data_IF_602062918742
#
_entry.id   IF_602062918742
#
_cell.length_a   1.000
_cell.length_b   1.000
_cell.length_c   1.000
_cell.angle_alpha   90.00
_cell.angle_beta   90.00
_cell.angle_gamma   90.00
#
_symmetry.space_group_name_H-M   'P 1'
#
loop_
_entity.id
_entity.type
_entity.pdbx_description
1 polymer ?
#
# COMPACT_ATOMS: atom_id res chain seq x y z
N UNK A 1 8.86 9.80 0.33
CA UNK A 1 8.12 8.96 1.09
C UNK A 1 8.99 8.02 0.44
N UNK A 2 8.33 7.22 1.60
CA UNK A 2 8.99 5.05 1.94
C UNK A 2 8.24 4.46 0.54
N UNK A 3 9.23 4.07 -0.34
CA UNK A 3 8.38 3.24 -1.24
C UNK A 3 8.39 1.99 -0.39
N UNK A 4 7.54 0.98 -0.43
CA UNK A 4 7.52 -0.38 0.18
C UNK A 4 7.81 -1.62 -1.23
N UNK A 5 8.05 -2.32 -0.46
CA UNK A 5 8.90 -3.44 -1.11
C UNK A 5 7.24 -4.34 -2.27
N UNK A 6 7.67 -4.47 -3.19
CA UNK A 6 6.44 -5.24 -3.59
C UNK A 6 5.91 -6.91 -3.52
N UNK A 7 7.01 -7.59 -2.96
CA UNK A 7 6.83 -8.12 -2.10
C UNK A 7 5.91 -8.83 -0.87
N UNK A 8 5.49 -7.65 -0.46
CA UNK A 8 4.49 -7.10 0.81
C UNK A 8 2.81 -6.76 -0.06
N UNK A 9 2.75 -7.12 -1.47
CA UNK A 9 1.57 -6.83 -1.70
C UNK A 9 0.31 -7.44 -1.16
N UNK A 10 0.39 -8.91 -0.72
CA UNK A 10 -0.48 -10.03 -0.45
C UNK A 10 -0.63 -9.28 0.94
N UNK A 11 0.28 -8.85 1.89
CA UNK A 11 0.17 -8.56 3.42
C UNK A 11 -0.45 -7.37 3.27
N UNK A 12 -0.55 -6.44 2.51
CA UNK A 12 -1.30 -5.02 2.21
C UNK A 12 -2.59 -5.76 1.91
N UNK A 13 -3.07 -6.75 1.08
CA UNK A 13 -4.17 -6.96 0.50
C UNK A 13 -5.31 -7.50 2.10
N UNK A 14 -4.41 -8.29 3.16
CA UNK A 14 -4.92 -8.84 3.94
C UNK A 14 -5.70 -7.62 5.15
N UNK A 15 -4.44 -6.32 5.27
CA UNK A 15 -4.32 -5.58 5.72
C UNK A 15 -5.71 -4.50 5.37
N UNK A 16 -6.20 -4.79 4.16
CA UNK A 16 -7.13 -3.85 3.26
C UNK A 16 -8.09 -4.54 3.92
N UNK A 17 -8.40 -5.89 3.84
CA UNK A 17 -9.53 -6.90 4.26
C UNK A 17 -10.35 -6.47 5.61
N UNK A 18 -9.21 -6.82 6.44
CA UNK A 18 -8.87 -6.17 7.86
C UNK A 18 -9.69 -4.91 8.55
N UNK A 19 -9.49 -3.72 7.87
CA UNK A 19 -9.54 -2.75 7.66
C UNK A 19 -10.80 -2.63 7.41
N UNK A 20 -11.55 -2.67 5.84
CA UNK A 20 -12.60 -3.22 5.67
C UNK A 20 -13.93 -3.58 6.64
N UNK A 21 -14.00 -4.48 7.35
CA UNK A 21 -14.36 -5.37 8.26
C UNK A 21 -14.26 -4.96 9.62
N UNK A 22 -13.33 -3.94 10.02
CA UNK A 22 -13.39 -3.06 11.28
C UNK A 22 -14.18 -2.01 11.14
N UNK A 23 -13.88 -1.37 9.50
CA UNK A 23 -14.94 -0.08 9.11
C UNK A 23 -16.24 -0.51 9.51
N UNK A 24 -16.54 -1.37 9.24
CA UNK A 24 -18.23 -2.00 8.97
C UNK A 24 -18.65 -2.02 10.55
N UNK A 25 -17.70 -2.44 11.09
CA UNK A 25 -18.25 -3.03 12.92
C UNK A 25 -18.38 -1.22 13.35
N UNK A 26 -17.34 -0.50 12.96
CA UNK A 26 -17.49 0.85 13.09
C UNK A 26 -18.43 1.57 13.17
N UNK A 27 -19.21 1.17 12.12
CA UNK A 27 -20.71 1.99 11.24
C UNK A 27 -22.03 1.17 12.28
N UNK A 28 -21.77 -0.44 12.65
CA UNK A 28 -22.53 -0.99 13.28
C UNK A 28 -22.89 -0.18 14.34
N UNK A 29 -21.21 -0.06 15.19
CA UNK A 29 -21.51 0.61 16.87
C UNK A 29 -21.44 1.53 16.88
N UNK A 30 -21.60 2.54 15.47
CA UNK A 30 -21.44 3.91 15.75
C UNK A 30 -20.32 4.51 15.98
N UNK A 31 -19.17 4.03 16.26
CA UNK A 31 -17.96 4.30 16.58
C UNK A 31 -17.24 5.83 15.63
N UNK A 32 -17.87 6.70 15.39
CA UNK A 32 -17.73 8.14 14.35
C UNK A 32 -16.27 8.36 14.29
N UNK A 33 -15.77 8.53 15.46
CA UNK A 33 -14.09 8.58 15.30
C UNK A 33 -12.94 7.15 15.12
N UNK A 34 -13.18 6.04 15.09
CA UNK A 34 -13.15 5.04 14.71
C UNK A 34 -12.75 4.66 13.01
N UNK A 35 -14.03 5.60 12.57
CA UNK A 35 -14.48 5.43 11.08
C UNK A 35 -13.65 6.52 10.33
N UNK A 36 -13.50 7.60 10.74
CA UNK A 36 -12.59 8.57 10.51
C UNK A 36 -11.10 8.32 10.09
N UNK A 37 -10.34 7.35 11.10
CA UNK A 37 -9.39 6.94 11.66
C UNK A 37 -8.69 5.45 10.38
N UNK A 38 -10.02 4.77 10.42
CA UNK A 38 -10.02 3.67 8.94
C UNK A 38 -10.20 4.14 7.44
N UNK A 39 -10.46 5.36 7.93
CA UNK A 39 -11.01 5.86 6.70
C UNK A 39 -9.72 6.11 5.82
N UNK A 40 -9.11 7.10 6.56
CA UNK A 40 -8.02 7.61 6.64
C UNK A 40 -6.93 6.97 6.13
N UNK A 41 -6.56 5.67 7.29
CA UNK A 41 -5.61 4.54 7.01
C UNK A 41 -5.62 3.64 5.84
N UNK A 42 -6.89 3.25 5.40
CA UNK A 42 -7.07 2.33 4.19
C UNK A 42 -6.62 4.00 3.26
N UNK A 43 -6.95 4.78 3.20
CA UNK A 43 -6.50 5.77 1.34
C UNK A 43 -4.94 5.81 1.74
N UNK A 44 -4.59 5.64 2.76
CA UNK A 44 -2.68 5.56 2.93
C UNK A 44 -2.44 4.21 2.31
N UNK A 45 -2.86 3.27 2.79
CA UNK A 45 -2.63 1.73 2.40
C UNK A 45 -2.96 1.88 1.04
N UNK A 46 -4.11 2.01 -0.07
CA UNK A 46 -4.30 1.86 -0.99
C UNK A 46 -3.28 2.91 -1.74
N UNK A 47 -2.85 3.95 -1.34
CA UNK A 47 -1.93 4.58 -2.12
C UNK A 47 -0.69 3.58 -1.82
N UNK A 48 -0.25 3.30 -0.94
CA UNK A 48 0.87 2.40 -0.93
C UNK A 48 0.95 0.95 -2.00
N UNK A 49 0.09 0.07 -1.77
CA UNK A 49 -0.86 -0.49 -2.90
C UNK A 49 -0.38 -0.61 -4.75
N UNK A 50 -0.96 0.79 -4.53
CA UNK A 50 -0.35 1.30 -6.14
C UNK A 50 1.13 1.78 -6.30
N UNK A 51 1.60 2.04 -5.53
CA UNK A 51 2.97 2.73 -5.56
C UNK A 51 3.82 1.32 -5.55
N UNK A 52 3.72 0.21 -4.82
CA UNK A 52 4.20 -0.98 -4.79
C UNK A 52 4.19 -2.03 -6.10
N UNK A 53 2.82 -1.49 -6.49
CA UNK A 53 2.43 -1.79 -8.03
C UNK A 53 3.02 -1.59 -9.02
N UNK A 54 3.01 0.08 -8.79
CA UNK A 54 3.99 0.49 -10.07
C UNK A 54 5.85 -0.17 -9.90
N UNK A 55 6.11 0.14 -8.94
CA UNK A 55 7.71 -0.57 -8.36
C UNK A 55 7.71 -1.89 -9.25
N UNK A 56 6.62 -2.67 -9.01
CA UNK A 56 6.77 -4.01 -9.71
C UNK A 56 6.94 -4.04 -11.38
N UNK A 57 6.49 -2.89 -11.72
CA UNK A 57 6.06 -2.81 -13.10
C UNK A 57 7.39 -1.87 -13.87
N UNK A 58 7.94 -1.34 -12.88
CA UNK A 58 9.45 -0.84 -13.52
C UNK A 58 10.08 -1.47 -14.00
N UNK A 59 10.56 -2.13 -14.93
CA UNK A 59 12.06 -2.46 -16.41
C UNK A 59 12.87 -1.53 -15.35
N UNK A 60 14.09 -2.50 -15.42
CA UNK A 60 15.49 -1.44 -15.45
C UNK A 60 15.48 -1.16 -16.85
N UNK A 61 15.73 0.22 -16.67
CA UNK A 61 15.88 0.89 -18.54
C UNK A 61 17.56 0.76 -18.31
N UNK A 62 17.86 0.16 -19.01
CA UNK A 62 19.42 0.43 -19.92
C UNK A 62 19.48 1.36 -20.02
N UNK A 63 20.58 2.33 -19.30
CA UNK A 63 21.21 3.46 -19.56
C UNK A 63 22.33 3.93 -20.02
N UNK A 64 22.52 2.75 -21.40
CA UNK A 64 24.32 2.44 -21.50
C UNK A 64 25.53 3.13 -20.88
N UNK A 65 25.41 3.45 -19.35
CA UNK A 65 26.06 3.91 -18.61
C UNK A 65 27.57 2.71 -18.62
N UNK A 66 28.67 3.59 -19.18
CA UNK A 66 30.11 2.77 -19.10
C UNK A 66 30.16 1.78 -17.73
N UNK A 67 30.26 0.52 -17.57
CA UNK A 67 30.44 -0.48 -16.59
C UNK A 67 31.70 -0.23 -16.52
N UNK A 68 32.22 -0.12 -14.70
CA UNK A 68 33.34 0.17 -14.29
C UNK A 68 34.21 -1.24 -14.76
N UNK A 69 35.29 -1.15 -15.45
CA UNK A 69 36.36 -2.20 -15.68
C UNK A 69 36.75 -2.66 -14.24
N UNK A 70 36.81 -3.82 -13.51
CA UNK A 70 37.52 -4.71 -12.95
C UNK A 70 39.06 -4.32 -12.44
#
# INVERSE_FOLDING_TARGET
>A
MLQINPRMLPRLDELEKDLVMRRKRAEEEQWLGEIEGIDLTLTFLRTKQADAIRSRRRTTVDLEFPRPRG
#
